data_IF_833664491810
#
_entry.id   IF_833664491810
#
_cell.length_a   1.000
_cell.length_b   1.000
_cell.length_c   1.000
_cell.angle_alpha   90.00
_cell.angle_beta   90.00
_cell.angle_gamma   90.00
#
_symmetry.space_group_name_H-M   'P 1'
#
loop_
_entity.id
_entity.type
_entity.pdbx_description
1 polymer ?
#
# COMPACT_ATOMS: atom_id res chain seq x y z
N UNK A 1 34.00 -71.46 -10.90
CA UNK A 1 34.38 -70.12 -9.99
C UNK A 1 33.10 -69.28 -9.87
N UNK A 2 32.37 -69.17 -8.91
CA UNK A 2 31.07 -68.16 -8.56
C UNK A 2 31.20 -67.61 -7.53
N UNK A 3 31.68 -66.27 -7.51
CA UNK A 3 31.55 -65.56 -6.44
C UNK A 3 30.62 -65.27 -5.68
N UNK A 4 30.55 -65.89 -4.00
CA UNK A 4 29.71 -65.21 -3.22
C UNK A 4 29.34 -64.00 -3.01
N UNK A 5 28.77 -63.24 -3.56
CA UNK A 5 28.38 -61.76 -2.81
C UNK A 5 27.73 -61.91 -1.82
N UNK A 6 28.50 -61.39 -0.74
CA UNK A 6 27.73 -61.12 0.36
C UNK A 6 26.53 -60.39 0.64
N UNK A 7 25.70 -60.55 0.82
CA UNK A 7 24.69 -60.16 1.19
C UNK A 7 24.88 -59.85 2.78
N UNK A 8 25.17 -58.08 2.63
CA UNK A 8 25.49 -57.67 3.83
C UNK A 8 24.41 -57.17 4.63
N UNK A 9 24.29 -57.34 5.94
CA UNK A 9 22.95 -56.98 6.88
C UNK A 9 23.38 -55.28 7.23
N UNK A 10 24.09 -54.75 6.09
CA UNK A 10 24.14 -53.23 5.67
C UNK A 10 22.84 -52.76 4.91
N UNK A 11 22.29 -53.88 3.78
CA UNK A 11 21.80 -53.32 3.25
C UNK A 11 20.26 -52.90 3.79
N UNK A 12 19.55 -53.30 5.08
CA UNK A 12 18.40 -53.29 5.32
C UNK A 12 18.37 -52.01 5.86
N UNK A 13 19.18 -51.21 6.10
CA UNK A 13 19.66 -49.98 7.57
C UNK A 13 19.32 -48.89 6.04
N UNK A 14 19.69 -49.23 4.89
CA UNK A 14 19.32 -47.88 3.99
C UNK A 14 18.23 -47.62 3.64
N UNK A 15 17.55 -48.42 3.02
CA UNK A 15 15.42 -48.35 3.08
C UNK A 15 15.33 -47.08 4.51
N UNK A 16 15.34 -47.81 6.02
CA UNK A 16 14.92 -46.87 6.85
C UNK A 16 15.65 -45.62 7.27
N UNK A 17 16.48 -45.63 7.12
CA UNK A 17 17.62 -44.41 7.16
C UNK A 17 17.35 -43.10 5.67
N UNK A 18 16.62 -43.86 4.77
CA UNK A 18 16.26 -42.84 3.78
C UNK A 18 14.63 -42.08 4.17
N UNK A 19 13.70 -43.39 4.36
CA UNK A 19 12.43 -42.70 4.49
C UNK A 19 12.09 -42.06 5.92
N UNK A 20 13.02 -42.01 6.97
CA UNK A 20 13.54 -41.31 8.25
C UNK A 20 13.95 -39.95 7.46
N UNK A 21 15.12 -39.80 6.79
CA UNK A 21 15.54 -38.74 6.51
C UNK A 21 14.19 -37.76 5.60
N UNK A 22 13.53 -38.46 4.69
CA UNK A 22 12.48 -37.78 3.67
C UNK A 22 11.56 -37.02 4.88
N UNK A 23 11.22 -38.63 5.85
CA UNK A 23 10.04 -37.79 7.43
C UNK A 23 10.43 -36.19 7.53
N UNK A 24 12.13 -36.28 8.22
CA UNK A 24 11.95 -35.71 9.01
C UNK A 24 12.88 -33.95 8.18
N UNK A 25 12.67 -34.11 6.67
CA UNK A 25 12.90 -33.13 5.89
C UNK A 25 11.20 -32.58 5.29
N UNK A 26 10.33 -33.38 5.19
CA UNK A 26 8.77 -33.46 5.36
C UNK A 26 8.58 -32.21 6.40
N UNK A 27 8.60 -32.88 7.90
CA UNK A 27 8.53 -31.91 9.22
C UNK A 27 8.85 -31.17 9.23
N UNK A 28 9.93 -30.67 8.96
CA UNK A 28 10.95 -29.63 8.97
C UNK A 28 10.01 -28.45 8.09
N UNK A 29 9.60 -28.68 6.97
CA UNK A 29 8.85 -27.86 5.39
C UNK A 29 7.69 -27.67 6.17
N UNK A 30 6.69 -28.34 7.27
CA UNK A 30 5.55 -28.36 7.81
C UNK A 30 5.65 -27.20 8.78
N UNK A 31 6.85 -27.01 9.40
CA UNK A 31 7.62 -26.30 11.08
C UNK A 31 6.03 -24.55 10.70
N UNK A 32 5.42 -24.40 11.28
CA UNK A 32 5.52 -22.92 11.11
C UNK A 32 6.89 -22.47 11.58
N UNK A 33 6.89 -21.07 10.79
CA UNK A 33 8.18 -19.87 11.38
C UNK A 33 8.28 -19.77 12.63
N UNK A 34 8.85 -19.89 13.09
CA UNK A 34 9.33 -19.88 14.45
C UNK A 34 9.45 -18.54 14.85
N UNK A 35 9.30 -17.03 13.85
CA UNK A 35 9.32 -15.59 13.71
C UNK A 35 8.43 -15.21 13.35
N UNK A 36 6.81 -14.99 14.35
CA UNK A 36 6.35 -13.81 13.64
C UNK A 36 6.84 -12.41 14.18
N UNK A 37 6.17 -11.29 13.37
CA UNK A 37 6.49 -10.09 13.22
C UNK A 37 6.67 -9.82 14.43
N UNK A 38 7.72 -8.56 14.72
CA UNK A 38 8.56 -8.92 16.67
C UNK A 38 7.86 -7.61 17.02
N UNK A 39 7.71 -7.01 16.15
CA UNK A 39 7.28 -5.24 17.20
C UNK A 39 5.92 -4.41 16.46
N UNK A 40 5.49 -4.80 15.83
CA UNK A 40 4.27 -4.27 15.36
C UNK A 40 2.63 -4.61 15.76
N UNK A 41 2.15 -3.58 16.24
CA UNK A 41 0.93 -4.24 16.55
C UNK A 41 -0.25 -4.80 15.58
N UNK A 42 -0.49 -5.81 15.05
CA UNK A 42 -1.44 -5.97 14.36
C UNK A 42 -2.45 -6.41 14.88
N UNK A 43 -3.26 -6.55 16.37
CA UNK A 43 -3.99 -6.75 16.74
C UNK A 43 -5.33 -5.52 17.13
N UNK A 44 -4.25 -4.18 17.12
CA UNK A 44 -4.98 -3.11 17.13
C UNK A 44 -4.15 -2.13 16.72
N UNK A 45 -4.77 -2.00 14.70
CA UNK A 45 -4.32 -1.22 14.16
C UNK A 45 -4.77 0.36 13.59
N UNK A 46 -4.44 1.39 13.73
CA UNK A 46 -5.52 2.37 13.21
C UNK A 46 -5.55 2.21 11.54
N UNK A 47 -7.04 2.00 11.15
CA UNK A 47 -7.96 2.22 10.25
C UNK A 47 -8.07 3.15 9.62
N UNK A 48 -7.76 3.72 8.57
CA UNK A 48 -8.02 5.16 7.83
C UNK A 48 -9.23 4.29 5.86
N UNK A 49 -10.05 4.58 6.01
CA UNK A 49 -10.98 4.52 4.73
C UNK A 49 -10.95 6.04 4.41
N UNK A 50 -11.39 5.90 3.10
CA UNK A 50 -12.06 6.94 1.91
C UNK A 50 -12.47 6.58 1.46
N UNK A 51 -13.61 7.64 -0.08
CA UNK A 51 -14.37 7.10 -0.61
C UNK A 51 -14.04 5.38 -1.87
N UNK A 52 -15.34 4.65 -1.49
CA UNK A 52 -14.88 4.04 -2.25
C UNK A 52 -14.81 4.11 -4.30
N UNK A 53 -14.00 3.63 -4.98
CA UNK A 53 -13.65 3.75 -6.23
C UNK A 53 -12.24 4.77 -6.04
N UNK A 54 -12.34 5.60 -4.92
CA UNK A 54 -11.10 6.83 -5.17
C UNK A 54 -9.51 6.32 -5.69
N UNK A 55 -9.07 5.28 -5.08
CA UNK A 55 -8.36 4.85 -4.74
C UNK A 55 -7.23 5.62 -3.49
N UNK A 56 -7.93 5.92 -2.51
CA UNK A 56 -7.76 6.01 -1.48
C UNK A 56 -6.50 5.44 -0.43
N UNK A 57 -5.30 5.69 -0.36
CA UNK A 57 -4.24 4.90 0.01
C UNK A 57 -3.35 4.59 -0.94
N UNK A 58 -3.44 5.36 -2.19
CA UNK A 58 -2.56 5.06 -3.96
C UNK A 58 -1.11 5.43 -3.04
N UNK A 59 -1.12 6.80 -2.64
CA UNK A 59 0.13 7.70 -1.79
C UNK A 59 -0.17 7.75 -0.21
N UNK A 60 0.96 7.77 0.83
CA UNK A 60 0.57 7.87 2.14
C UNK A 60 2.23 8.84 2.58
N UNK A 61 1.54 9.52 3.34
CA UNK A 61 3.18 10.37 3.95
C UNK A 61 2.50 10.89 5.64
N UNK A 62 3.38 10.83 6.16
CA UNK A 62 3.72 11.45 7.67
C UNK A 62 3.32 12.96 7.80
N UNK A 63 2.25 13.55 8.42
CA UNK A 63 2.67 15.26 8.61
C UNK A 63 2.76 15.35 9.83
N UNK A 64 4.18 15.58 10.24
CA UNK A 64 4.72 16.40 11.48
C UNK A 64 4.81 17.44 12.14
N UNK A 65 3.36 18.33 12.22
CA UNK A 65 3.36 20.11 12.96
C UNK A 65 3.47 19.47 13.99
N UNK A 66 2.43 20.44 14.57
CA UNK A 66 1.96 20.46 15.97
C UNK A 66 1.17 19.11 16.32
N UNK A 67 0.47 18.50 15.73
CA UNK A 67 0.05 16.93 15.59
C UNK A 67 0.74 16.42 14.62
N UNK A 68 0.50 14.94 14.99
CA UNK A 68 0.78 13.97 14.59
C UNK A 68 -0.51 13.50 13.55
N UNK A 69 -0.19 13.51 12.28
CA UNK A 69 -1.31 13.21 11.59
C UNK A 69 -0.68 12.02 10.31
N UNK A 70 -1.48 11.74 9.81
CA UNK A 70 -0.95 11.60 8.47
C UNK A 70 -2.23 11.71 6.90
N UNK A 71 -1.44 11.74 5.57
CA UNK A 71 -1.88 11.77 4.75
C UNK A 71 -1.78 11.19 3.69
N UNK A 72 -3.17 11.11 3.09
CA UNK A 72 -3.35 9.91 2.04
C UNK A 72 -3.81 10.42 0.58
N UNK A 73 -3.18 10.26 -0.11
CA UNK A 73 -3.71 10.45 -1.73
C UNK A 73 -4.95 9.43 -1.98
N UNK A 74 -5.61 10.18 -3.27
CA UNK A 74 -6.86 9.66 -3.57
C UNK A 74 -6.98 9.71 -4.98
N UNK A 75 -6.06 9.00 -6.10
CA UNK A 75 -6.20 10.05 -7.26
C UNK A 75 -7.58 10.26 -7.80
N UNK A 76 -8.34 9.07 -7.69
CA UNK A 76 -9.36 9.04 -8.56
C UNK A 76 -10.69 9.71 -7.54
N UNK A 77 -10.50 10.44 -6.35
CA UNK A 77 -11.78 10.62 -5.63
C UNK A 77 -12.38 11.70 -6.90
N UNK A 78 -13.16 12.16 -6.48
CA UNK A 78 -14.37 13.14 -7.28
C UNK A 78 -13.77 14.66 -6.04
N UNK A 79 -14.01 15.83 -6.75
CA UNK A 79 -13.75 17.00 -5.78
C UNK A 79 -15.10 18.13 -6.03
N UNK A 80 -15.51 18.79 -5.77
CA UNK A 80 -16.31 20.31 -5.70
C UNK A 80 -15.80 21.21 -7.20
N UNK A 81 -14.31 20.85 -7.77
CA UNK A 81 -14.19 21.44 -8.97
C UNK A 81 -15.28 21.23 -9.90
N UNK A 82 -16.02 22.33 -10.29
CA UNK A 82 -17.33 22.68 -11.15
C UNK A 82 -16.10 21.94 -12.62
N UNK A 83 -17.51 20.34 -13.30
CA UNK A 83 -17.66 19.85 -14.09
C UNK A 83 -15.77 19.36 -14.51
N UNK A 84 -15.49 19.00 -13.46
CA UNK A 84 -14.29 17.90 -13.41
C UNK A 84 -15.03 16.62 -12.57
N UNK A 85 -14.08 15.60 -13.40
CA UNK A 85 -14.38 13.88 -13.02
C UNK A 85 -13.34 13.52 -12.86
N UNK A 86 -13.06 12.62 -11.62
CA UNK A 86 -12.05 12.39 -11.09
C UNK A 86 -10.93 13.33 -11.23
N UNK A 87 -11.11 14.28 -10.44
CA UNK A 87 -9.88 15.08 -10.71
C UNK A 87 -8.72 14.57 -9.55
N UNK A 88 -8.84 13.97 -8.53
CA UNK A 88 -8.36 13.38 -7.60
C UNK A 88 -8.09 14.23 -6.34
N UNK A 89 -7.64 13.68 -5.36
CA UNK A 89 -7.90 14.56 -3.67
C UNK A 89 -6.59 14.20 -2.96
N UNK A 90 -6.66 14.72 -1.86
CA UNK A 90 -5.89 14.24 -0.44
C UNK A 90 -6.29 14.46 0.35
N UNK A 91 -6.22 13.60 1.07
CA UNK A 91 -7.29 13.46 2.76
C UNK A 91 -6.41 13.81 4.02
N UNK A 92 -6.37 14.39 5.03
CA UNK A 92 -5.42 14.70 5.94
C UNK A 92 -6.50 13.78 6.79
N UNK A 93 -5.92 13.08 7.87
CA UNK A 93 -6.14 11.99 8.92
C UNK A 93 -5.49 12.59 9.84
N UNK A 94 -6.08 13.21 11.22
CA UNK A 94 -5.88 13.09 12.64
C UNK A 94 -4.73 12.14 13.20
N UNK A 95 -3.75 11.79 13.86
CA UNK A 95 -3.71 10.28 14.22
C UNK A 95 -4.31 10.48 15.97
N UNK A 96 -5.68 9.25 15.78
CA UNK A 96 -6.39 8.67 16.90
C UNK A 96 -6.96 7.50 16.57
N UNK A 97 -6.73 6.77 18.06
CA UNK A 97 -6.87 5.29 18.20
C UNK A 97 -8.63 5.62 18.24
N UNK A 98 -9.50 6.52 18.49
CA UNK A 98 -11.01 6.34 17.94
C UNK A 98 -11.38 7.07 17.31
N UNK A 99 -10.69 7.78 16.60
CA UNK A 99 -11.11 8.90 15.36
C UNK A 99 -10.41 8.22 14.11
N UNK A 100 -11.08 7.77 12.82
CA UNK A 100 -10.71 7.42 11.86
C UNK A 100 -11.16 8.47 10.54
N UNK A 101 -11.41 9.67 11.33
CA UNK A 101 -12.20 10.44 10.69
C UNK A 101 -10.44 10.92 9.72
N UNK A 102 -11.25 11.44 8.25
CA UNK A 102 -10.10 11.87 7.78
C UNK A 102 -10.93 13.19 6.74
N UNK A 103 -10.41 14.48 6.61
CA UNK A 103 -11.31 15.52 5.56
C UNK A 103 -9.79 15.53 4.22
N UNK A 104 -11.21 16.08 3.34
CA UNK A 104 -9.74 16.28 2.10
C UNK A 104 -9.55 17.80 2.34
N UNK A 105 -7.88 18.01 2.22
CA UNK A 105 -7.14 19.75 1.84
C UNK A 105 -8.19 19.86 0.83
N UNK A 106 -8.52 21.18 0.73
CA UNK A 106 -8.36 21.90 -0.79
C UNK A 106 -7.40 22.46 -1.05
N UNK A 107 -6.75 22.09 -2.53
CA UNK A 107 -5.33 22.64 -2.61
C UNK A 107 -6.30 23.80 -3.96
N UNK A 108 -7.38 23.30 -4.58
CA UNK A 108 -7.46 23.98 -5.88
C UNK A 108 -8.93 23.27 -5.78
N UNK A 109 -10.02 24.69 -5.93
CA UNK A 109 -11.52 24.83 -6.17
C UNK A 109 -11.95 25.27 -7.26
N UNK A 110 -11.02 25.48 -8.55
CA UNK A 110 -10.92 26.03 -9.66
C UNK A 110 -11.31 24.56 -10.33
N UNK A 111 -12.29 25.01 -11.59
CA UNK A 111 -12.59 23.71 -12.92
C UNK A 111 -10.99 23.97 -13.63
N UNK A 112 -11.31 23.74 -15.13
CA UNK A 112 -10.07 23.87 -16.12
C UNK A 112 -10.05 25.34 -16.31
N UNK A 113 -8.90 25.68 -16.44
CA UNK A 113 -8.76 27.26 -17.08
C UNK A 113 -8.68 27.20 -18.61
N UNK A 114 -9.05 28.07 -18.92
CA UNK A 114 -9.28 28.93 -20.26
C UNK A 114 -8.49 30.29 -20.41
N UNK A 115 -7.74 30.55 -21.74
CA UNK A 115 -6.88 31.85 -22.08
C UNK A 115 -7.49 32.10 -22.96
N UNK A 116 -7.86 33.10 -23.59
CA UNK A 116 -8.38 33.83 -24.81
C UNK A 116 -7.01 34.56 -25.22
N UNK A 117 -7.42 33.98 -26.83
CA UNK A 117 -6.21 34.41 -28.01
C UNK A 117 -6.73 34.90 -28.69
N UNK A 118 -6.91 36.29 -29.34
CA UNK A 118 -7.57 36.77 -30.28
C UNK A 118 -8.91 36.57 -30.47
N UNK A 119 -9.80 37.08 -28.96
CA UNK A 119 -10.89 36.86 -29.08
C UNK A 119 -11.63 35.33 -29.29
N UNK A 120 -11.14 34.56 -29.12
CA UNK A 120 -11.08 32.86 -29.16
C UNK A 120 -10.64 32.43 -27.85
N UNK A 121 -11.40 31.61 -26.98
CA UNK A 121 -10.98 30.75 -25.80
C UNK A 121 -10.30 29.58 -26.06
N UNK A 122 -9.72 29.32 -25.74
CA UNK A 122 -9.01 28.47 -25.80
C UNK A 122 -8.45 27.52 -23.98
N UNK A 123 -8.93 26.05 -24.29
CA UNK A 123 -8.17 25.69 -22.80
C UNK A 123 -7.02 25.15 -22.56
N UNK A 124 -6.62 25.83 -21.76
CA UNK A 124 -5.23 26.07 -21.21
C UNK A 124 -4.88 24.48 -20.60
N UNK A 125 -6.23 24.09 -19.49
CA UNK A 125 -5.80 22.69 -18.60
C UNK A 125 -6.44 22.28 -18.43
N UNK A 126 -6.65 20.03 -18.31
CA UNK A 126 -7.20 19.66 -18.54
C UNK A 126 -6.85 18.74 -17.10
N UNK A 127 -8.02 18.09 -16.60
CA UNK A 127 -8.02 18.58 -14.43
C UNK A 127 -8.93 17.26 -14.69
N UNK A 128 -9.90 16.57 -15.22
CA UNK A 128 -10.85 15.66 -15.48
C UNK A 128 -9.65 14.39 -15.46
N UNK A 129 -9.66 13.52 -14.39
CA UNK A 129 -8.70 11.94 -14.43
C UNK A 129 -7.03 12.19 -14.60
N UNK A 130 -6.74 13.62 -13.72
CA UNK A 130 -5.43 14.35 -13.98
C UNK A 130 -4.52 13.17 -12.81
N UNK A 131 -5.44 12.30 -12.13
CA UNK A 131 -4.64 11.82 -11.16
C UNK A 131 -4.12 12.40 -9.77
N UNK A 132 -4.48 13.10 -9.68
CA UNK A 132 -4.02 14.99 -8.29
C UNK A 132 -4.21 13.92 -7.16
N UNK A 133 -2.86 13.59 -6.36
CA UNK A 133 -2.80 13.03 -5.03
C UNK A 133 -1.93 11.63 -5.45
N UNK A 134 -2.04 11.67 -6.51
CA UNK A 134 -1.26 9.97 -7.04
C UNK A 134 0.20 10.02 -6.34
N UNK A 135 0.88 11.13 -5.98
CA UNK A 135 2.44 11.21 -5.20
C UNK A 135 1.74 12.49 -4.04
N UNK A 136 2.57 12.40 -2.67
CA UNK A 136 2.25 12.77 -1.60
C UNK A 136 3.95 13.01 -0.93
N UNK A 137 4.19 14.00 -0.72
CA UNK A 137 5.31 14.12 0.01
C UNK A 137 5.39 15.12 1.30
N UNK A 138 5.82 15.22 2.38
CA UNK A 138 5.65 16.59 3.31
C UNK A 138 6.79 16.57 3.77
N UNK A 139 7.23 17.76 4.33
CA UNK A 139 8.38 18.63 5.18
C UNK A 139 8.04 19.79 6.01
N UNK A 140 8.20 19.91 7.20
CA UNK A 140 7.78 20.75 8.22
C UNK A 140 5.95 20.96 8.16
N UNK A 141 5.99 22.04 7.78
CA UNK A 141 4.42 22.35 7.79
C UNK A 141 3.94 22.74 6.09
N UNK A 142 4.83 22.39 5.17
CA UNK A 142 4.58 21.81 3.79
C UNK A 142 4.34 20.82 3.27
N UNK A 143 3.50 20.47 2.35
CA UNK A 143 2.73 19.42 1.52
C UNK A 143 3.00 19.65 0.48
N UNK A 144 3.59 18.87 -0.50
CA UNK A 144 3.61 18.61 -2.18
C UNK A 144 2.84 17.61 -2.57
N UNK A 145 1.89 17.70 -3.57
CA UNK A 145 0.92 16.82 -4.10
C UNK A 145 1.43 16.70 -5.71
N UNK A 146 1.47 15.55 -6.20
CA UNK A 146 1.34 15.94 -7.73
C UNK A 146 0.26 15.10 -8.23
#
# INVERSE_FOLDING_TARGET
MRHLRSFGVFDLWTPLARTLLCITGVLLTFSPPVCEAFNLDVESPAVYSGPNGSYFGYAVEFYLTDSKSVVVGAPKANTSQFNITEGGSVFYCPWSRSQTECHSIEFDTEGDRTVSLNDTNHQAEVKSHQWFGATVRSHDDTILVR
#
